data_IF_438360074580
#
_entry.id   IF_438360074580
#
_cell.length_a   1.000
_cell.length_b   1.000
_cell.length_c   1.000
_cell.angle_alpha   90.00
_cell.angle_beta   90.00
_cell.angle_gamma   90.00
#
_symmetry.space_group_name_H-M   'P 1'
#
loop_
_entity.id
_entity.type
_entity.pdbx_description
1 polymer ?
#
# COMPACT_ATOMS: atom_id res chain seq x y z
N UNK A 1 -15.08 29.53 -16.49
CA UNK A 1 -15.92 28.38 -17.30
C UNK A 1 -16.01 27.36 -15.81
N UNK A 2 -16.35 26.76 -14.99
CA UNK A 2 -16.61 26.31 -14.23
C UNK A 2 -16.57 24.38 -14.68
N UNK A 3 -15.54 23.87 -14.12
CA UNK A 3 -15.43 22.67 -14.25
C UNK A 3 -16.81 22.05 -13.78
N UNK A 4 -17.67 21.42 -14.35
CA UNK A 4 -18.94 21.17 -13.65
C UNK A 4 -18.68 19.57 -13.80
N UNK A 5 -18.56 18.94 -12.72
CA UNK A 5 -19.15 17.60 -11.56
C UNK A 5 -19.19 16.54 -12.45
N UNK A 6 -18.15 15.57 -12.99
CA UNK A 6 -18.60 14.34 -13.61
C UNK A 6 -18.01 12.80 -12.04
N UNK A 7 -18.99 13.60 -11.01
CA UNK A 7 -18.96 12.10 -9.90
C UNK A 7 -20.10 12.10 -9.56
N UNK A 8 -20.84 11.12 -10.63
CA UNK A 8 -21.67 10.19 -10.14
C UNK A 8 -21.52 8.93 -9.35
N UNK A 9 -20.42 9.01 -8.16
CA UNK A 9 -20.51 8.18 -7.57
C UNK A 9 -19.83 9.00 -6.13
N UNK A 10 -20.09 8.08 -4.59
CA UNK A 10 -19.20 8.66 -4.19
C UNK A 10 -17.84 9.10 -4.47
N UNK A 11 -17.34 10.21 -3.60
CA UNK A 11 -16.32 10.64 -3.39
C UNK A 11 -15.44 9.69 -3.08
N UNK A 12 -15.62 8.86 -1.87
CA UNK A 12 -14.43 8.30 -1.56
C UNK A 12 -14.87 6.59 -2.33
N UNK A 13 -15.56 6.17 -3.58
CA UNK A 13 -15.42 5.46 -3.75
C UNK A 13 -13.93 4.57 -3.62
N UNK A 14 -13.05 5.26 -4.46
CA UNK A 14 -11.43 4.37 -4.63
C UNK A 14 -10.71 5.84 -3.56
N UNK A 15 -9.71 5.06 -2.56
CA UNK A 15 -8.81 5.71 -1.79
C UNK A 15 -7.59 5.34 -2.27
N UNK A 16 -6.88 6.37 -2.34
CA UNK A 16 -5.72 5.88 -2.44
C UNK A 16 -4.61 6.47 -1.14
N UNK A 17 -4.03 5.66 -0.26
CA UNK A 17 -3.78 6.18 1.20
C UNK A 17 -2.29 6.00 0.86
N UNK A 18 -1.43 7.21 1.51
CA UNK A 18 -0.03 7.14 1.39
C UNK A 18 0.58 7.16 0.05
N UNK A 19 -0.40 8.33 -0.86
CA UNK A 19 0.28 8.56 -2.11
C UNK A 19 1.07 8.88 -2.51
N UNK A 20 1.94 9.84 -1.55
CA UNK A 20 3.36 10.32 -1.90
C UNK A 20 3.00 11.39 -3.46
N UNK A 21 4.15 10.99 -4.08
CA UNK A 21 4.21 12.28 -5.60
C UNK A 21 3.45 11.21 -6.42
N UNK A 22 2.91 9.97 -6.34
CA UNK A 22 2.03 9.38 -7.02
C UNK A 22 0.09 9.84 -7.54
N UNK A 23 -0.07 10.38 -8.59
CA UNK A 23 -1.63 9.96 -8.94
C UNK A 23 -2.07 9.39 -9.54
N UNK A 24 -3.30 8.99 -9.16
CA UNK A 24 -4.07 7.64 -9.65
C UNK A 24 -5.20 8.37 -10.38
N UNK A 25 -5.21 8.80 -11.58
CA UNK A 25 -6.92 9.15 -12.04
C UNK A 25 -8.03 8.59 -11.12
N UNK A 26 -9.12 9.11 -10.59
CA UNK A 26 -10.51 8.49 -9.84
C UNK A 26 -10.28 7.78 -8.72
N UNK A 27 -9.02 8.19 -8.18
CA UNK A 27 -8.76 7.84 -6.84
C UNK A 27 -8.84 9.22 -5.55
N UNK A 28 -9.44 9.09 -4.59
CA UNK A 28 -9.28 10.35 -3.33
C UNK A 28 -7.96 9.89 -2.78
N UNK A 29 -6.97 10.90 -2.73
CA UNK A 29 -5.70 11.15 -2.47
C UNK A 29 -5.47 11.21 -0.93
N UNK A 30 -4.97 10.52 0.19
CA UNK A 30 -4.92 11.28 0.92
C UNK A 30 -3.04 10.60 1.36
N UNK A 31 -2.37 11.80 2.14
CA UNK A 31 -0.82 11.48 2.60
C UNK A 31 -0.93 12.66 3.61
N UNK A 32 0.02 12.09 4.17
CA UNK A 32 0.44 13.20 5.67
C UNK A 32 1.21 14.16 5.19
N UNK A 33 1.96 14.10 3.82
CA UNK A 33 2.46 15.53 3.54
C UNK A 33 1.52 16.55 2.26
N UNK A 34 1.64 17.65 1.87
CA UNK A 34 1.05 18.13 0.84
C UNK A 34 1.92 17.68 -0.19
N UNK A 35 0.97 17.32 -1.22
CA UNK A 35 1.18 16.96 -2.65
C UNK A 35 -0.27 17.92 -3.15
N UNK A 36 0.55 18.71 -4.66
CA UNK A 36 -0.65 19.67 -5.17
C UNK A 36 -1.95 18.59 -5.81
N UNK A 37 -2.02 17.32 -5.87
CA UNK A 37 -2.72 16.36 -6.37
C UNK A 37 -3.85 15.82 -4.64
N UNK A 38 -2.61 15.68 -3.85
CA UNK A 38 -3.43 15.24 -2.33
C UNK A 38 -4.78 16.07 -2.25
N UNK A 39 -5.97 15.25 -2.03
CA UNK A 39 -7.12 16.24 -1.82
C UNK A 39 -7.60 16.03 -0.03
N UNK A 40 -6.88 15.10 0.85
CA UNK A 40 -6.77 15.30 1.99
C UNK A 40 -5.77 15.34 2.49
N UNK A 41 -5.04 16.13 3.06
CA UNK A 41 -3.90 15.97 3.91
C UNK A 41 -3.94 15.85 4.99
N UNK A 42 -3.33 14.02 5.73
CA UNK A 42 -3.62 13.67 7.51
C UNK A 42 -3.15 12.43 7.39
N UNK A 43 -3.17 11.56 8.48
CA UNK A 43 -2.82 10.82 8.53
C UNK A 43 -3.72 9.56 7.88
N UNK A 44 -2.87 8.06 7.47
CA UNK A 44 -3.90 7.51 6.77
C UNK A 44 -4.49 6.42 7.67
N UNK A 45 -3.97 6.21 9.00
CA UNK A 45 -4.34 5.57 10.26
C UNK A 45 -6.06 5.86 10.61
N UNK A 46 -6.39 7.47 10.28
CA UNK A 46 -7.02 7.99 10.92
C UNK A 46 -8.20 8.57 9.79
N UNK A 47 -8.94 8.17 9.35
CA UNK A 47 -9.93 8.04 8.09
C UNK A 47 -11.67 8.83 8.55
N UNK A 48 -10.89 9.64 10.19
CA UNK A 48 -12.61 9.53 10.31
C UNK A 48 -13.87 10.53 9.81
N UNK A 49 -13.44 11.00 8.71
CA UNK A 49 -13.81 12.16 7.73
C UNK A 49 -14.57 10.92 6.15
N UNK A 50 -14.10 9.36 6.63
CA UNK A 50 -15.02 8.92 5.65
C UNK A 50 -15.40 7.74 6.54
N UNK A 51 -16.89 7.95 5.72
CA UNK A 51 -17.91 7.12 6.36
C UNK A 51 -17.63 5.68 6.33
N UNK A 52 -18.54 4.85 7.48
CA UNK A 52 -18.43 3.23 7.42
C UNK A 52 -19.38 2.93 6.07
N UNK A 53 -17.97 1.84 5.59
CA UNK A 53 -18.33 1.29 4.08
C UNK A 53 -18.49 2.04 2.59
N UNK A 54 -18.42 3.17 2.60
CA UNK A 54 -18.19 4.28 1.80
C UNK A 54 -17.41 3.85 0.87
N UNK A 55 -16.57 3.05 1.11
CA UNK A 55 -15.60 2.40 -0.09
C UNK A 55 -15.60 1.29 -0.40
N UNK A 56 -15.33 1.50 -2.24
CA UNK A 56 -15.34 -0.26 -2.65
C UNK A 56 -13.94 -0.76 -2.79
N UNK A 57 -13.19 0.06 -2.85
CA UNK A 57 -11.77 -0.09 -3.19
C UNK A 57 -10.96 0.90 -2.42
N UNK A 58 -9.82 -0.04 -1.70
CA UNK A 58 -7.94 0.90 -1.15
C UNK A 58 -7.26 0.40 -1.90
N UNK A 59 -6.55 1.24 -2.18
CA UNK A 59 -4.94 1.21 -2.58
C UNK A 59 -4.22 1.84 -1.35
N UNK A 60 -3.03 0.80 -1.28
CA UNK A 60 -1.97 1.67 -0.50
C UNK A 60 -0.57 0.84 -0.73
N UNK A 61 0.81 1.74 -1.46
CA UNK A 61 1.73 1.01 -1.70
C UNK A 61 2.86 1.61 -0.93
N UNK A 62 3.55 0.25 -0.08
CA UNK A 62 4.55 0.49 0.63
C UNK A 62 3.99 2.29 1.98
N UNK A 63 3.41 1.63 2.57
CA UNK A 63 2.40 2.36 3.42
C UNK A 63 2.80 1.53 5.00
N UNK A 64 1.73 0.21 5.06
CA UNK A 64 1.61 -0.21 6.29
C UNK A 64 3.19 -0.33 7.17
N UNK A 65 4.05 -0.90 6.77
CA UNK A 65 5.39 -1.03 7.22
C UNK A 65 5.85 0.34 8.17
N UNK A 66 5.44 1.32 8.04
CA UNK A 66 5.56 2.66 8.86
C UNK A 66 4.81 2.58 9.96
N UNK A 67 3.90 1.79 10.44
CA UNK A 67 3.56 1.45 11.72
C UNK A 67 4.12 0.72 12.17
N UNK A 68 4.06 0.60 13.42
CA UNK A 68 4.95 0.02 14.62
C UNK A 68 4.04 -1.10 15.12
N UNK A 69 4.62 -2.45 15.78
CA UNK A 69 4.09 -3.69 15.62
C UNK A 69 2.45 -3.59 16.68
N UNK A 70 2.56 -2.14 17.35
CA UNK A 70 1.42 -2.19 18.81
C UNK A 70 0.26 -1.40 17.63
N UNK A 71 0.53 -0.66 16.38
CA UNK A 71 -0.37 0.32 15.73
C UNK A 71 -0.77 -0.23 14.50
N UNK A 72 -0.03 -1.40 13.60
CA UNK A 72 -0.85 -1.89 12.33
C UNK A 72 -1.85 -2.18 11.97
N UNK A 73 -2.33 -3.15 13.09
CA UNK A 73 -4.05 -3.73 13.81
C UNK A 73 -4.74 -2.93 13.40
N UNK A 74 -4.73 -1.76 14.25
CA UNK A 74 -5.96 -0.97 14.31
C UNK A 74 -5.44 0.30 13.06
N UNK A 75 -4.63 0.09 12.30
CA UNK A 75 -4.51 0.84 10.79
C UNK A 75 -5.21 -0.12 10.01
N UNK A 76 -5.08 -1.58 9.76
CA UNK A 76 -6.07 -2.28 8.87
C UNK A 76 -7.53 -2.53 9.56
N UNK A 77 -7.46 -2.27 10.88
CA UNK A 77 -9.17 -2.28 11.08
C UNK A 77 -9.68 -1.36 10.65
N UNK A 78 -9.06 0.15 10.65
CA UNK A 78 -9.55 1.48 9.89
C UNK A 78 -9.78 1.76 8.38
N UNK A 79 -8.90 0.72 8.01
CA UNK A 79 -9.08 0.65 6.59
C UNK A 79 -10.43 -0.18 5.91
N UNK A 80 -10.61 -1.12 7.08
CA UNK A 80 -11.48 -2.40 6.66
C UNK A 80 -12.43 -1.28 7.52
N UNK A 81 -12.60 -0.61 8.49
CA UNK A 81 -14.20 0.34 8.45
C UNK A 81 -14.63 0.82 7.29
N UNK A 82 -13.62 1.54 6.53
CA UNK A 82 -14.22 2.45 5.58
C UNK A 82 -14.71 1.95 4.32
N UNK A 83 -14.36 -0.22 4.49
CA UNK A 83 -14.61 -0.61 3.13
C UNK A 83 -16.16 -0.84 2.67
N UNK A 84 -16.79 -0.60 2.17
CA UNK A 84 -18.06 -2.09 2.42
C UNK A 84 -18.02 -2.97 1.70
N UNK A 85 -19.30 -3.87 2.00
CA UNK A 85 -19.03 -5.25 1.99
C UNK A 85 -18.70 -5.85 0.58
N UNK A 86 -17.87 -6.45 0.20
CA UNK A 86 -17.43 -7.04 -1.26
C UNK A 86 -16.53 -5.68 -1.58
N UNK A 87 -15.89 -4.94 -0.83
CA UNK A 87 -14.43 -3.81 -0.84
C UNK A 87 -13.56 -4.43 -0.93
N UNK A 88 -12.35 -4.29 -1.80
CA UNK A 88 -11.38 -4.72 -1.56
C UNK A 88 -10.25 -3.24 -1.05
N UNK A 89 -9.11 -4.14 -0.32
CA UNK A 89 -7.93 -3.00 0.30
C UNK A 89 -6.85 -4.28 -0.80
N UNK A 90 -6.35 -3.45 -1.47
CA UNK A 90 -4.79 -3.59 -2.74
C UNK A 90 -3.82 -3.17 -1.81
N UNK A 91 -2.67 -3.77 -1.28
CA UNK A 91 -1.60 -3.06 -0.80
C UNK A 91 -0.51 -3.98 -0.98
N UNK A 92 0.66 -3.50 -0.96
CA UNK A 92 1.97 -3.34 -1.11
C UNK A 92 3.00 -3.05 -0.13
N UNK A 93 3.97 -4.29 0.48
CA UNK A 93 5.21 -3.74 1.30
C UNK A 93 6.30 -4.63 0.93
N UNK A 94 7.54 -3.90 1.37
CA UNK A 94 8.79 -4.65 1.07
C UNK A 94 8.25 -6.48 1.60
N UNK A 95 8.77 -7.43 0.58
CA UNK A 95 8.78 -8.34 1.06
C UNK A 95 9.97 -9.34 1.82
N UNK A 96 10.04 -9.33 2.58
CA UNK A 96 10.95 -9.97 3.82
C UNK A 96 11.35 -11.08 3.88
N UNK A 97 10.82 -12.14 2.79
CA UNK A 97 11.04 -13.56 2.66
C UNK A 97 12.07 -13.52 1.21
N UNK A 98 11.54 -12.48 0.30
CA UNK A 98 12.29 -12.76 -1.06
C UNK A 98 13.41 -11.92 -0.71
N UNK A 99 13.53 -10.76 0.20
CA UNK A 99 15.12 -9.93 0.15
C UNK A 99 15.89 -11.25 1.20
N UNK A 100 15.15 -11.72 1.97
CA UNK A 100 15.91 -12.61 2.77
C UNK A 100 16.60 -13.64 2.05
N UNK A 101 15.73 -14.62 1.38
CA UNK A 101 16.16 -15.33 -0.44
C UNK A 101 17.29 -15.15 -0.78
N UNK A 102 17.12 -13.84 -1.52
CA UNK A 102 18.28 -12.96 -2.27
C UNK A 102 19.49 -13.00 -1.30
N UNK A 103 19.88 -12.34 -0.14
CA UNK A 103 20.80 -12.55 0.78
C UNK A 103 21.10 -13.72 0.93
N UNK A 104 20.56 -15.20 1.26
CA UNK A 104 21.03 -16.08 1.71
C UNK A 104 21.74 -16.86 0.18
N UNK A 105 21.01 -16.95 -1.05
CA UNK A 105 21.33 -17.18 -2.17
C UNK A 105 22.97 -16.15 -2.40
N UNK A 106 23.70 -15.04 -2.09
CA UNK A 106 24.40 -14.19 -2.86
C UNK A 106 24.16 -13.81 -3.64
N UNK A 107 22.53 -13.30 -3.64
CA UNK A 107 22.30 -12.57 -5.23
C UNK A 107 22.22 -10.71 -4.81
N UNK A 108 21.99 -10.54 -3.40
CA UNK A 108 21.90 -9.53 -3.12
C UNK A 108 22.34 -9.18 -1.47
N UNK A 109 23.26 -7.85 -1.86
CA UNK A 109 24.00 -7.42 -0.37
C UNK A 109 23.15 -6.61 0.46
N UNK A 110 23.30 -7.16 1.61
CA UNK A 110 22.73 -6.32 2.70
C UNK A 110 22.61 -4.75 2.48
N UNK A 111 23.16 -3.83 2.16
CA UNK A 111 23.34 -2.32 1.51
C UNK A 111 21.75 -2.25 0.58
N UNK A 112 21.58 -3.48 -0.68
CA UNK A 112 20.69 -3.33 -1.20
C UNK A 112 19.31 -3.63 -0.83
N UNK A 113 19.60 -4.35 0.17
CA UNK A 113 18.02 -4.55 0.81
C UNK A 113 17.68 -3.72 1.88
N UNK A 114 18.93 -3.03 2.52
CA UNK A 114 18.43 -2.40 3.74
C UNK A 114 17.46 -1.42 3.74
N UNK A 115 17.44 -0.53 2.82
CA UNK A 115 16.58 0.39 2.09
C UNK A 115 15.19 0.03 2.06
N UNK A 116 15.09 -1.02 1.60
CA UNK A 116 13.67 -1.71 1.27
C UNK A 116 13.15 -2.20 3.15
N UNK A 117 13.99 -2.55 3.81
CA UNK A 117 13.52 -3.19 5.12
C UNK A 117 13.56 -2.00 6.36
N UNK A 118 14.42 -1.16 6.03
CA UNK A 118 14.30 0.00 7.38
C UNK A 118 13.59 1.42 6.56
N UNK A 119 13.31 1.83 5.50
CA UNK A 119 12.45 2.99 4.75
C UNK A 119 13.94 3.70 4.41
N UNK A 120 13.61 4.60 3.73
CA UNK A 120 14.59 5.57 3.04
C UNK A 120 15.26 6.21 4.13
N UNK A 121 14.41 7.13 5.39
CA UNK A 121 14.84 7.21 6.39
C UNK A 121 15.50 9.00 5.99
N UNK A 122 14.28 9.65 5.11
CA UNK A 122 14.61 10.95 5.01
C UNK A 122 14.11 12.00 5.66
N UNK A 123 12.88 11.56 5.90
CA UNK A 123 12.10 12.05 7.18
C UNK A 123 11.47 11.56 7.89
N UNK A 124 10.61 11.86 9.08
CA UNK A 124 10.06 11.91 10.00
C UNK A 124 8.75 9.88 9.51
N UNK A 125 8.55 10.19 8.39
CA UNK A 125 7.51 9.04 7.57
C UNK A 125 7.90 8.36 6.72
N UNK A 126 9.38 8.73 6.90
CA UNK A 126 10.15 7.08 5.98
C UNK A 126 10.68 6.75 6.72
N UNK A 127 10.39 5.98 7.75
CA UNK A 127 11.38 4.82 8.64
C UNK A 127 10.45 3.63 8.78
N UNK A 128 11.00 2.54 7.94
CA UNK A 128 10.34 1.58 7.82
C UNK A 128 9.71 0.62 9.71
N UNK A 129 9.12 0.68 10.41
CA UNK A 129 8.99 0.10 11.94
C UNK A 129 8.53 -1.34 11.98
N UNK A 130 7.91 -2.03 10.68
CA UNK A 130 7.50 -3.42 10.16
C UNK A 130 7.84 -4.33 9.20
N UNK A 131 8.66 -5.48 9.07
CA UNK A 131 8.57 -6.16 8.36
C UNK A 131 7.81 -7.43 8.28
N UNK A 132 7.40 -7.69 6.41
CA UNK A 132 6.39 -8.55 6.50
C UNK A 132 6.69 -9.59 5.53
N UNK A 133 6.03 -10.68 5.57
CA UNK A 133 6.01 -11.96 4.31
C UNK A 133 4.36 -12.24 4.60
N UNK A 134 4.31 -13.25 3.81
CA UNK A 134 2.71 -13.04 2.91
C UNK A 134 2.34 -14.23 4.27
N UNK A 135 2.68 -14.76 4.82
CA UNK A 135 2.04 -15.50 6.06
C UNK A 135 1.62 -14.61 7.46
N UNK A 136 2.22 -13.75 7.50
CA UNK A 136 2.08 -13.08 8.47
C UNK A 136 1.42 -11.89 8.61
N UNK A 137 1.02 -11.36 6.97
CA UNK A 137 0.59 -10.22 6.79
C UNK A 137 -1.05 -10.82 6.17
N UNK A 138 -0.72 -12.08 5.80
CA UNK A 138 -2.54 -12.56 5.21
C UNK A 138 -2.96 -12.89 6.80
N UNK A 139 -2.44 -13.53 7.60
CA UNK A 139 -2.73 -13.60 9.17
C UNK A 139 -3.66 -12.29 9.42
N UNK A 140 -2.71 -11.40 9.68
CA UNK A 140 -3.04 -9.98 10.49
C UNK A 140 -4.29 -9.02 9.45
N UNK A 141 -4.42 -9.34 7.91
CA UNK A 141 -5.61 -8.95 7.06
C UNK A 141 -7.14 -10.09 7.92
N UNK A 142 -6.29 -11.13 7.47
CA UNK A 142 -7.80 -11.86 8.38
C UNK A 142 -8.40 -11.66 9.72
N UNK A 143 -7.29 -11.59 10.81
CA UNK A 143 -7.34 -11.07 11.84
C UNK A 143 -7.98 -9.50 12.01
N UNK A 144 -7.53 -8.42 11.30
CA UNK A 144 -8.61 -7.52 11.08
C UNK A 144 -9.80 -7.39 10.25
N UNK A 145 -10.65 -8.57 10.25
CA UNK A 145 -12.11 -9.42 9.59
C UNK A 145 -12.09 -9.07 8.20
N UNK A 146 -11.26 -9.47 7.11
CA UNK A 146 -10.89 -8.98 5.99
C UNK A 146 -11.84 -10.59 5.83
N UNK A 147 -12.24 -11.14 4.61
CA UNK A 147 -12.92 -12.31 4.34
C UNK A 147 -12.00 -13.26 3.86
N UNK A 148 -10.61 -12.83 2.78
CA UNK A 148 -10.35 -12.86 2.18
C UNK A 148 -8.92 -12.37 1.43
N UNK A 149 -7.97 -13.19 1.35
CA UNK A 149 -6.57 -12.72 0.69
C UNK A 149 -6.00 -13.08 -0.42
N UNK A 150 -5.67 -12.88 -1.26
CA UNK A 150 -4.64 -13.27 -2.37
C UNK A 150 -3.90 -12.49 -2.94
N UNK A 151 -2.68 -13.22 -3.55
CA UNK A 151 -1.75 -12.00 -4.16
C UNK A 151 -2.25 -11.20 -5.72
N UNK A 152 -1.67 -10.24 -5.88
CA UNK A 152 -1.87 -9.40 -7.31
C UNK A 152 -1.17 -9.13 -8.33
N UNK A 153 -1.11 -9.45 -9.53
CA UNK A 153 0.17 -8.70 -9.97
C UNK A 153 0.11 -7.22 -10.61
N UNK A 154 0.65 -6.95 -10.25
CA UNK A 154 1.03 -5.31 -10.91
C UNK A 154 0.59 -5.18 -12.11
N UNK A 155 1.59 -6.23 -13.05
CA UNK A 155 0.84 -6.10 -14.57
C UNK A 155 -0.27 -6.39 -15.00
N UNK A 156 -0.87 -6.33 -14.32
CA UNK A 156 -2.52 -6.46 -14.78
C UNK A 156 -3.62 -5.38 -14.12
N UNK A 157 -3.09 -4.63 -13.50
CA UNK A 157 -3.91 -3.50 -12.80
C UNK A 157 -4.47 -2.54 -14.03
N UNK A 158 -5.23 -1.82 -13.74
CA UNK A 158 -5.61 -0.62 -14.30
C UNK A 158 -4.13 0.49 -14.22
N UNK A 159 -3.50 0.43 -13.34
CA UNK A 159 -2.00 1.59 -12.79
C UNK A 159 -1.01 0.75 -13.22
N UNK A 160 -0.89 -0.21 -13.84
CA UNK A 160 0.36 -0.74 -14.15
C UNK A 160 1.25 0.09 -15.10
N UNK A 161 0.70 1.45 -15.64
CA UNK A 161 1.90 1.95 -16.22
C UNK A 161 2.25 3.42 -15.34
N UNK A 162 1.62 3.11 -13.99
CA UNK A 162 2.31 4.17 -12.90
C UNK A 162 3.19 3.18 -12.30
N UNK A 163 4.51 3.86 -12.37
CA UNK A 163 5.43 2.63 -11.71
C UNK A 163 5.45 3.32 -10.45
N UNK A 164 5.73 2.25 -9.23
CA UNK A 164 5.43 2.73 -7.98
C UNK A 164 6.14 1.42 -7.17
N UNK A 165 6.12 1.45 -5.97
CA UNK A 165 7.23 0.49 -5.28
C UNK A 165 6.15 -1.00 -5.16
N UNK A 166 4.96 -1.23 -5.98
CA UNK A 166 4.36 -2.60 -5.82
C UNK A 166 5.24 -3.20 -7.01
N UNK A 167 5.65 -2.19 -7.83
CA UNK A 167 6.81 -2.82 -8.89
C UNK A 167 8.37 -2.79 -8.85
N UNK A 168 8.88 -2.98 -7.39
CA UNK A 168 10.24 -3.37 -6.73
C UNK A 168 10.64 -4.28 -7.00
N UNK A 169 12.12 -4.09 -7.92
CA UNK A 169 12.39 -5.54 -8.30
C UNK A 169 13.91 -5.73 -7.62
N UNK A 170 14.66 -7.03 -7.73
CA UNK A 170 16.19 -6.76 -7.51
C UNK A 170 16.67 -7.94 -8.22
N UNK A 171 17.89 -7.59 -9.30
CA UNK A 171 18.41 -6.20 -9.58
C UNK A 171 17.66 -5.10 -9.86
N UNK A 172 18.06 -3.85 -9.54
CA UNK A 172 16.92 -2.45 -9.13
C UNK A 172 16.44 -2.51 -10.40
N UNK A 173 15.12 -2.23 -10.72
CA UNK A 173 14.62 -2.20 -11.99
C UNK A 173 14.39 -2.97 -13.24
N UNK A 174 15.33 -4.39 -12.94
CA UNK A 174 15.29 -5.85 -13.69
C UNK A 174 13.80 -6.51 -13.64
N UNK A 175 12.78 -5.86 -14.11
CA UNK A 175 11.30 -6.24 -14.00
C UNK A 175 11.37 -7.59 -15.53
N UNK A 176 12.03 -7.99 -16.06
CA UNK A 176 12.29 -9.11 -16.75
C UNK A 176 13.07 -10.25 -16.55
N UNK A 177 13.90 -10.13 -15.28
CA UNK A 177 15.13 -11.23 -14.37
C UNK A 177 14.71 -11.52 -13.16
N UNK A 178 14.89 -9.66 -12.80
CA UNK A 178 14.71 -10.08 -11.46
C UNK A 178 13.71 -10.34 -10.27
N UNK A 179 14.24 -10.16 -9.30
CA UNK A 179 13.00 -10.25 -8.21
C UNK A 179 11.89 -9.55 -7.72
N UNK A 180 10.97 -9.67 -8.05
CA UNK A 180 10.12 -9.31 -7.26
C UNK A 180 10.02 -9.21 -6.04
N UNK A 181 10.40 -7.31 -5.00
CA UNK A 181 10.38 -7.46 -3.49
C UNK A 181 9.92 -7.00 -3.19
N UNK A 182 8.46 -6.62 -3.32
CA UNK A 182 7.39 -6.23 -2.83
C UNK A 182 6.34 -7.26 -2.61
N UNK A 183 6.26 -7.41 -1.59
CA UNK A 183 4.62 -8.26 -1.24
C UNK A 183 3.59 -7.62 -1.41
N UNK A 184 2.71 -8.17 -2.71
CA UNK A 184 1.41 -7.74 -2.96
C UNK A 184 0.04 -8.42 -2.60
N UNK A 185 -0.70 -8.44 -2.21
CA UNK A 185 -1.53 -8.40 -1.49
C UNK A 185 -3.14 -7.66 -1.51
N UNK A 186 -3.93 -8.09 -2.45
CA UNK A 186 -5.73 -7.97 -2.01
C UNK A 186 -6.50 -8.79 -0.95
N UNK A 187 -6.79 -8.28 -0.15
CA UNK A 187 -8.10 -8.45 0.77
C UNK A 187 -9.45 -7.92 0.81
N UNK A 188 -10.11 -8.80 0.89
CA UNK A 188 -11.93 -8.87 0.54
C UNK A 188 -12.22 -8.36 2.01
N UNK A 189 -13.27 -7.50 1.48
CA UNK A 189 -14.46 -7.67 3.30
C UNK A 189 -15.68 -8.33 3.37
#
# INVERSE_FOLDING_TARGET
MKMEDRRSGSAFEKLHLGCGVKFFPGYFHVDALRYPHVDHVGPVEDLSFVPDGASGHIYACHVLEHFGRKEYMDVLREWRRVLRLGGTLRLAVPDFEACARLYCAGKAELPLITGLLMGGQRDQYDFHKMVFDEKTLTAALLEAGFASVARWAWRTTDHAGIDDYSQAYLPHMDKQHGTLVSLNLEATV
#
